data_IF_548234199306
#
_entry.id   IF_548234199306
#
_cell.length_a   1.000
_cell.length_b   1.000
_cell.length_c   1.000
_cell.angle_alpha   90.00
_cell.angle_beta   90.00
_cell.angle_gamma   90.00
#
_symmetry.space_group_name_H-M   'P 1'
#
loop_
_entity.id
_entity.type
_entity.pdbx_description
1 polymer ?
#
# COMPACT_ATOMS: atom_id res chain seq x y z
N UNK A 1 7.37 5.83 0.89
CA UNK A 1 7.55 5.19 1.50
C UNK A 1 6.78 5.44 2.99
N UNK A 2 7.07 6.35 3.61
CA UNK A 2 6.54 6.73 4.91
C UNK A 2 5.05 7.05 5.29
N UNK A 3 3.92 7.41 4.10
CA UNK A 3 2.89 7.41 4.06
C UNK A 3 2.38 5.69 3.97
N UNK A 4 3.16 4.90 3.92
CA UNK A 4 2.99 3.40 3.73
C UNK A 4 2.93 2.99 5.06
N UNK A 5 4.37 3.37 5.93
CA UNK A 5 4.24 3.03 7.41
C UNK A 5 3.86 3.21 8.05
N UNK A 6 2.60 4.85 7.95
CA UNK A 6 2.18 5.13 8.92
C UNK A 6 0.72 4.62 8.61
N UNK A 7 0.08 3.85 7.31
CA UNK A 7 -1.13 3.49 7.47
C UNK A 7 -0.99 2.23 7.80
N UNK A 8 0.23 1.52 7.26
CA UNK A 8 0.65 -0.17 8.36
C UNK A 8 0.68 -0.21 9.83
N UNK A 9 0.82 1.24 10.44
CA UNK A 9 0.92 1.19 11.89
C UNK A 9 -0.45 1.79 12.35
N UNK A 10 -1.38 2.18 11.73
CA UNK A 10 -2.50 2.89 12.00
C UNK A 10 -3.34 1.97 11.91
N UNK A 11 -3.51 0.68 11.15
CA UNK A 11 -4.55 -0.30 10.35
C UNK A 11 -4.16 -1.28 11.42
N UNK A 12 -2.87 -1.67 11.64
CA UNK A 12 -2.66 -2.51 12.34
C UNK A 12 -2.87 -2.58 13.93
N UNK A 13 -2.57 -1.49 14.51
CA UNK A 13 -2.28 -1.46 15.75
C UNK A 13 -1.35 -1.24 16.16
N UNK A 14 -0.27 -2.02 15.54
CA UNK A 14 1.14 -2.20 15.82
C UNK A 14 1.93 -0.94 15.86
N UNK A 15 2.53 -0.58 17.01
CA UNK A 15 3.14 0.97 17.01
C UNK A 15 4.68 0.30 16.03
N UNK A 16 5.23 0.80 15.43
CA UNK A 16 6.71 0.41 15.18
C UNK A 16 7.41 1.59 14.49
N UNK A 17 8.54 2.09 14.49
CA UNK A 17 9.53 2.73 13.59
C UNK A 17 10.05 2.07 12.54
N UNK A 18 10.27 2.81 11.11
CA UNK A 18 10.84 2.19 9.81
C UNK A 18 12.76 2.56 10.68
N UNK A 19 13.27 1.61 9.93
CA UNK A 19 14.53 2.01 9.52
C UNK A 19 14.88 1.69 8.63
N UNK A 20 16.00 3.05 7.78
CA UNK A 20 16.09 3.36 6.78
C UNK A 20 17.36 2.99 6.48
N UNK A 21 17.07 2.02 5.73
CA UNK A 21 18.70 1.62 5.18
C UNK A 21 18.73 1.84 3.69
N UNK A 22 20.18 1.43 3.04
CA UNK A 22 20.52 1.87 1.57
C UNK A 22 19.48 1.68 0.32
N UNK A 23 19.21 2.07 0.01
CA UNK A 23 18.54 2.20 -1.97
C UNK A 23 18.82 0.52 -2.29
N UNK A 24 17.86 -0.18 -2.41
CA UNK A 24 17.93 -1.09 -2.97
C UNK A 24 18.64 -1.13 -4.85
N UNK A 25 19.22 -1.47 -5.16
CA UNK A 25 19.83 -1.08 -6.51
C UNK A 25 18.64 -1.63 -7.72
N UNK A 26 18.19 -0.55 -8.88
CA UNK A 26 17.28 -0.83 -9.50
C UNK A 26 15.79 -0.34 -9.30
N UNK A 27 15.85 0.39 -7.67
CA UNK A 27 14.35 1.02 -7.63
C UNK A 27 14.47 2.26 -7.96
N UNK A 28 13.27 2.52 -8.87
CA UNK A 28 13.21 4.11 -8.72
C UNK A 28 13.35 5.08 -8.13
N UNK A 29 13.11 6.18 -8.06
CA UNK A 29 12.78 7.24 -6.79
C UNK A 29 10.55 7.40 -6.75
N UNK A 30 10.07 7.30 -8.02
CA UNK A 30 8.85 7.01 -7.73
C UNK A 30 8.37 6.60 -9.23
N UNK A 31 7.23 5.57 -8.76
CA UNK A 31 6.51 5.18 -9.89
C UNK A 31 4.98 4.95 -9.61
N UNK A 32 3.82 6.11 -10.54
CA UNK A 32 2.66 5.73 -9.84
C UNK A 32 2.22 6.02 -11.50
N UNK A 33 0.85 4.78 -11.34
CA UNK A 33 -0.21 5.33 -12.70
C UNK A 33 -1.44 6.12 -12.79
N UNK A 34 -1.47 7.29 -13.57
CA UNK A 34 -2.67 8.00 -13.62
C UNK A 34 -4.24 7.45 -13.76
N UNK A 35 -4.21 5.95 -14.30
CA UNK A 35 -5.63 5.31 -14.85
C UNK A 35 -6.44 5.82 -15.90
N UNK A 36 -5.71 6.46 -16.33
CA UNK A 36 -6.77 7.59 -17.30
C UNK A 36 -7.24 6.77 -18.59
N UNK A 37 -6.36 5.69 -19.05
CA UNK A 37 -7.25 4.96 -19.92
C UNK A 37 -7.74 4.29 -19.73
N UNK A 38 -7.24 3.48 -18.47
CA UNK A 38 -8.45 2.14 -17.68
C UNK A 38 -9.83 3.05 -17.65
N UNK A 39 -10.28 4.38 -17.10
CA UNK A 39 -10.90 4.73 -17.41
C UNK A 39 -11.60 5.19 -18.13
N UNK A 40 -11.26 5.62 -19.34
CA UNK A 40 -11.85 5.98 -20.90
C UNK A 40 -12.33 4.72 -21.46
N UNK A 41 -11.67 3.51 -21.31
CA UNK A 41 -11.80 2.50 -22.10
C UNK A 41 -12.66 1.27 -21.30
N UNK A 42 -12.55 1.14 -20.34
CA UNK A 42 -13.23 0.12 -19.46
C UNK A 42 -14.17 0.88 -18.38
N UNK A 43 -14.58 1.97 -18.21
CA UNK A 43 -14.87 2.83 -16.99
C UNK A 43 -15.00 2.36 -15.93
N UNK A 44 -13.35 1.72 -15.92
CA UNK A 44 -12.45 1.29 -14.57
C UNK A 44 -12.39 2.63 -13.36
N UNK A 45 -12.09 2.31 -12.57
CA UNK A 45 -11.88 3.31 -11.67
C UNK A 45 -11.27 2.68 -10.05
N UNK A 46 -9.91 3.65 -9.60
CA UNK A 46 -9.79 2.92 -8.32
C UNK A 46 -10.33 3.74 -7.00
N UNK A 47 -11.01 2.60 -6.41
CA UNK A 47 -11.95 2.64 -5.25
C UNK A 47 -11.51 2.49 -4.15
N UNK A 48 -10.23 1.67 -3.94
CA UNK A 48 -9.78 1.64 -2.66
C UNK A 48 -8.86 2.91 -1.90
N UNK A 49 -9.04 3.01 -1.05
CA UNK A 49 -7.63 3.79 0.15
C UNK A 49 -6.77 3.29 0.67
N UNK A 50 -5.77 3.14 1.13
CA UNK A 50 -4.32 2.73 1.33
C UNK A 50 -4.63 2.37 2.58
N UNK A 51 -5.26 2.78 3.27
CA UNK A 51 -5.98 2.10 4.29
C UNK A 51 -7.26 0.81 4.29
N UNK A 52 -7.61 0.80 3.28
CA UNK A 52 -8.53 -0.32 3.28
C UNK A 52 -7.30 -1.60 2.38
N UNK A 53 -6.49 -0.51 1.38
CA UNK A 53 -5.93 -1.75 0.97
C UNK A 53 -4.64 -2.74 2.14
N UNK A 54 -4.56 -2.14 3.19
CA UNK A 54 -3.61 -2.18 4.42
C UNK A 54 -4.57 -2.98 5.28
N UNK A 55 -5.67 -2.75 5.28
CA UNK A 55 -7.01 -3.69 6.49
C UNK A 55 -7.32 -5.09 5.95
N UNK A 56 -7.42 -5.00 4.28
CA UNK A 56 -7.82 -6.29 3.55
C UNK A 56 -6.95 -6.97 3.56
N UNK A 57 -5.30 -6.75 3.55
CA UNK A 57 -4.19 -7.53 3.27
C UNK A 57 -3.83 -7.80 4.69
N UNK A 58 -3.95 -7.27 5.94
CA UNK A 58 -3.66 -8.07 7.36
C UNK A 58 -4.64 -8.75 7.79
N UNK A 59 -6.09 -8.30 7.31
CA UNK A 59 -7.46 -9.43 7.43
C UNK A 59 -6.95 -10.88 6.91
N UNK A 60 -6.40 -10.79 5.53
CA UNK A 60 -5.67 -11.85 5.07
C UNK A 60 -4.95 -12.59 5.70
N UNK A 61 -3.96 -12.17 5.86
CA UNK A 61 -2.80 -12.82 7.17
C UNK A 61 -3.11 -13.31 8.36
N UNK A 62 -4.69 -13.05 8.99
CA UNK A 62 -4.33 -13.16 9.95
C UNK A 62 -5.04 -14.52 9.78
N UNK A 63 -6.26 -14.42 8.99
CA UNK A 63 -7.02 -15.76 8.85
C UNK A 63 -5.94 -17.10 8.56
N UNK A 64 -5.26 -16.35 7.58
CA UNK A 64 -3.95 -17.20 7.44
C UNK A 64 -2.98 -17.87 8.20
N UNK A 65 -3.19 -17.62 9.30
CA UNK A 65 -1.74 -18.43 10.33
C UNK A 65 -2.95 -18.32 11.79
N UNK A 66 -3.83 -18.40 11.60
CA UNK A 66 -5.43 -19.07 12.82
C UNK A 66 -4.87 -20.65 12.34
#
# INVERSE_FOLDING_TARGET
>A
MREIMTAMARVTGIAFEPEIAPRRAGDPDRIVATGDLAARDLDWRMTFTLDEMVDSAWSARQAATA
#
